data_IF_140334583793
#
_entry.id   IF_140334583793
#
_cell.length_a   1.000
_cell.length_b   1.000
_cell.length_c   1.000
_cell.angle_alpha   90.00
_cell.angle_beta   90.00
_cell.angle_gamma   90.00
#
_symmetry.space_group_name_H-M   'P 1'
#
loop_
_entity.id
_entity.type
_entity.pdbx_description
1 polymer ?
#
# COMPACT_ATOMS: atom_id res chain seq x y z
N UNK A 1 23.43 -29.98 -28.35
CA UNK A 1 22.09 -29.49 -28.93
C UNK A 1 21.05 -29.00 -27.66
N UNK A 2 21.36 -27.78 -27.26
CA UNK A 2 20.44 -27.37 -25.77
C UNK A 2 19.29 -27.14 -26.00
N UNK A 3 18.31 -27.87 -24.91
CA UNK A 3 16.80 -27.43 -25.08
C UNK A 3 16.80 -25.41 -24.56
N UNK A 4 16.00 -25.27 -25.81
CA UNK A 4 15.96 -23.49 -25.55
C UNK A 4 14.83 -23.42 -25.01
N UNK A 5 14.17 -23.96 -23.63
CA UNK A 5 13.08 -23.73 -22.85
C UNK A 5 13.49 -23.28 -21.56
N UNK A 6 14.84 -22.91 -21.25
CA UNK A 6 15.90 -22.35 -19.87
C UNK A 6 14.86 -21.84 -19.32
N UNK A 7 13.31 -21.61 -18.65
CA UNK A 7 13.36 -21.27 -17.68
C UNK A 7 13.45 -20.02 -17.31
N UNK A 8 13.59 -18.37 -17.79
CA UNK A 8 13.90 -17.48 -17.13
C UNK A 8 12.96 -17.36 -15.52
N UNK A 9 14.11 -17.91 -14.75
CA UNK A 9 13.35 -18.26 -13.27
C UNK A 9 12.50 -16.40 -13.14
N UNK A 10 11.11 -16.11 -13.15
CA UNK A 10 10.67 -15.25 -12.45
C UNK A 10 10.81 -15.03 -11.33
N UNK A 11 10.49 -13.79 -10.49
CA UNK A 11 10.60 -13.42 -9.54
C UNK A 11 9.50 -13.60 -8.30
N UNK A 12 9.15 -14.66 -8.21
CA UNK A 12 8.10 -14.62 -7.75
C UNK A 12 7.96 -14.19 -5.89
N UNK A 13 8.44 -13.85 -5.52
CA UNK A 13 9.04 -14.19 -4.16
C UNK A 13 8.33 -13.00 -3.46
N UNK A 14 7.99 -11.55 -4.45
CA UNK A 14 7.39 -10.40 -3.63
C UNK A 14 5.97 -9.92 -3.24
N UNK A 15 5.07 -11.16 -3.73
CA UNK A 15 4.22 -10.95 -4.12
C UNK A 15 3.01 -11.54 -2.62
N UNK A 16 4.01 -12.33 -1.49
CA UNK A 16 3.28 -12.52 -0.21
C UNK A 16 2.82 -11.12 0.74
N UNK A 17 2.94 -10.24 0.24
CA UNK A 17 2.82 -8.74 1.24
C UNK A 17 1.50 -8.32 0.88
N UNK A 18 0.83 -8.77 0.38
CA UNK A 18 -0.88 -8.42 0.04
C UNK A 18 -1.72 -8.93 0.48
N UNK A 19 -1.37 -10.25 1.11
CA UNK A 19 -2.19 -11.09 2.09
C UNK A 19 -2.59 -10.90 3.51
N UNK A 20 -3.59 -9.84 4.15
CA UNK A 20 -3.91 -9.88 4.98
C UNK A 20 -4.19 -11.02 5.86
N UNK A 21 -3.65 -11.61 6.55
CA UNK A 21 -3.64 -12.51 7.57
C UNK A 21 -3.82 -12.01 8.97
N UNK A 22 -5.08 -12.50 9.50
CA UNK A 22 -4.90 -12.22 11.60
C UNK A 22 -5.22 -13.04 11.85
N UNK A 23 -4.31 -13.79 12.81
CA UNK A 23 -4.37 -14.53 13.76
C UNK A 23 -5.58 -14.50 14.61
N UNK A 24 -6.35 -15.46 15.10
CA UNK A 24 -7.52 -14.80 15.96
C UNK A 24 -7.42 -16.50 16.70
N UNK A 25 -6.69 -16.38 17.98
CA UNK A 25 -6.93 -17.25 19.23
C UNK A 25 -7.99 -17.96 19.33
N UNK A 26 -8.37 -19.05 19.85
CA UNK A 26 -9.42 -19.99 20.77
C UNK A 26 -9.51 -18.72 22.03
N UNK A 27 -11.13 -18.58 22.17
CA UNK A 27 -11.16 -17.39 23.38
C UNK A 27 -11.64 -15.85 22.67
N UNK A 28 -11.23 -15.61 21.86
CA UNK A 28 -11.26 -14.35 21.42
C UNK A 28 -12.77 -14.07 21.01
N UNK A 29 -13.31 -12.78 21.17
CA UNK A 29 -14.71 -12.34 20.81
C UNK A 29 -14.13 -11.87 19.20
N UNK A 30 -15.22 -13.00 18.16
CA UNK A 30 -15.34 -11.96 16.96
C UNK A 30 -14.68 -10.65 16.33
N UNK A 31 -16.12 -9.74 17.51
CA UNK A 31 -15.85 -8.61 16.86
C UNK A 31 -14.66 -7.46 17.42
N UNK A 32 -13.59 -8.68 18.24
CA UNK A 32 -12.59 -7.91 18.44
C UNK A 32 -11.50 -8.21 16.75
N UNK A 33 -11.62 -9.31 16.37
CA UNK A 33 -10.88 -9.82 15.38
C UNK A 33 -11.27 -8.98 14.28
N UNK A 34 -12.41 -9.06 13.92
CA UNK A 34 -12.64 -7.96 12.72
C UNK A 34 -12.61 -6.42 12.81
N UNK A 35 -12.82 -6.36 14.12
CA UNK A 35 -12.10 -4.74 14.31
C UNK A 35 -10.61 -4.48 14.19
N UNK A 36 -9.87 -5.41 14.21
CA UNK A 36 -7.81 -5.79 13.84
C UNK A 36 -8.21 -5.75 12.73
N UNK A 37 -8.84 -6.59 11.78
CA UNK A 37 -9.13 -6.48 10.13
C UNK A 37 -9.04 -5.20 9.75
N UNK A 38 -10.35 -4.85 9.96
CA UNK A 38 -10.48 -3.36 9.74
C UNK A 38 -9.09 -2.35 9.71
N UNK A 39 -8.67 -2.04 10.90
CA UNK A 39 -7.79 -1.27 10.70
C UNK A 39 -6.32 -1.55 10.13
N UNK A 40 -6.39 -2.98 10.02
CA UNK A 40 -4.76 -3.55 8.71
C UNK A 40 -5.31 -3.28 7.46
N UNK A 41 -6.57 -3.34 7.20
CA UNK A 41 -7.24 -2.68 5.97
C UNK A 41 -6.67 -1.78 5.67
N UNK A 42 -7.59 -0.69 6.31
CA UNK A 42 -6.98 0.79 6.56
C UNK A 42 -5.76 0.96 6.41
N UNK A 43 -4.83 0.39 7.09
CA UNK A 43 -3.23 0.93 7.17
C UNK A 43 -2.77 0.37 5.87
N UNK A 44 -3.35 -0.63 5.14
CA UNK A 44 -2.51 -1.13 3.99
C UNK A 44 -2.52 -0.16 2.35
N UNK A 45 -3.41 0.83 3.00
CA UNK A 45 -4.01 1.54 1.85
C UNK A 45 -4.54 0.80 0.66
N UNK A 46 -4.90 0.23 0.19
CA UNK A 46 -5.14 -0.68 -0.58
C UNK A 46 -6.24 0.47 -1.55
N UNK A 47 -7.56 0.90 -0.51
CA UNK A 47 -8.37 1.59 -1.29
C UNK A 47 -7.69 2.99 -1.77
N UNK A 48 -6.81 3.48 -1.38
CA UNK A 48 -5.92 4.75 -1.58
C UNK A 48 -5.59 4.62 -3.32
N UNK A 49 -4.78 3.20 -3.47
CA UNK A 49 -4.00 2.55 -4.51
C UNK A 49 -5.02 2.50 -5.35
N UNK A 50 -5.85 1.74 -5.40
CA UNK A 50 -7.01 1.43 -6.05
C UNK A 50 -7.86 2.57 -7.27
N UNK A 51 -7.94 3.85 -6.21
CA UNK A 51 -8.13 4.54 -6.64
C UNK A 51 -7.41 5.50 -7.26
N UNK A 52 -6.19 5.74 -7.02
CA UNK A 52 -5.22 6.49 -7.52
C UNK A 52 -4.73 5.85 -9.44
N UNK A 53 -4.90 4.15 -9.09
CA UNK A 53 -4.66 3.31 -10.33
C UNK A 53 -5.86 3.49 -11.23
N UNK A 54 -6.84 4.07 -10.76
CA UNK A 54 -8.09 3.80 -11.97
C UNK A 54 -8.00 4.73 -13.06
N UNK A 55 -7.12 6.22 -12.84
CA UNK A 55 -6.97 6.93 -14.01
C UNK A 55 -5.53 7.01 -13.99
N UNK A 56 -4.90 7.74 -15.44
CA UNK A 56 -3.61 7.79 -15.51
C UNK A 56 -3.32 9.14 -15.35
N UNK A 57 -2.63 9.39 -14.26
CA UNK A 57 -2.15 10.91 -13.67
C UNK A 57 -0.37 10.88 -14.49
N UNK A 58 -0.92 12.02 -15.37
CA UNK A 58 0.86 12.38 -16.16
C UNK A 58 1.79 13.18 -14.44
N UNK A 59 3.23 12.28 -15.20
CA UNK A 59 3.90 12.72 -14.02
C UNK A 59 4.71 13.54 -13.68
N UNK A 60 4.09 15.10 -13.83
CA UNK A 60 4.75 16.03 -14.06
C UNK A 60 2.92 16.85 -13.29
N UNK A 61 2.12 16.63 -13.54
CA UNK A 61 1.22 16.39 -12.45
C UNK A 61 1.21 16.30 -11.33
N UNK A 62 1.89 14.83 -10.62
CA UNK A 62 2.15 14.06 -9.96
C UNK A 62 2.64 14.94 -8.96
N UNK A 63 4.28 15.32 -9.86
CA UNK A 63 5.61 16.22 -9.01
C UNK A 63 4.84 16.82 -8.41
N UNK A 64 4.28 17.76 -9.80
CA UNK A 64 3.45 19.41 -8.66
C UNK A 64 2.50 18.98 -7.51
N UNK A 65 2.03 18.33 -7.83
CA UNK A 65 0.90 17.83 -5.86
C UNK A 65 2.23 17.84 -5.35
N UNK A 66 3.16 16.81 -5.28
CA UNK A 66 4.11 16.20 -4.17
C UNK A 66 4.78 17.61 -3.78
N UNK A 67 4.73 18.57 -4.10
CA UNK A 67 5.57 19.95 -4.00
C UNK A 67 4.93 20.84 -3.46
N UNK A 68 4.02 21.35 -3.94
CA UNK A 68 2.76 22.09 -3.16
C UNK A 68 2.56 21.60 -1.89
N UNK A 69 2.32 19.73 -1.34
CA UNK A 69 1.93 19.14 -0.08
C UNK A 69 3.06 19.77 0.59
N UNK A 70 4.25 19.30 0.05
CA UNK A 70 5.60 19.76 0.99
C UNK A 70 5.45 21.17 1.32
N UNK A 71 5.44 22.15 0.77
CA UNK A 71 5.21 23.39 1.13
C UNK A 71 4.33 23.55 2.02
N UNK A 72 2.89 23.08 2.01
CA UNK A 72 2.03 23.09 2.66
C UNK A 72 2.70 22.80 4.08
N UNK A 73 2.67 21.38 4.46
CA UNK A 73 3.30 20.90 5.21
C UNK A 73 4.37 21.60 6.06
N UNK A 74 5.45 22.18 5.38
CA UNK A 74 6.52 22.86 5.94
C UNK A 74 6.37 23.86 6.85
N UNK A 75 5.30 24.79 6.10
CA UNK A 75 4.40 26.14 6.64
C UNK A 75 4.04 26.07 8.40
N UNK A 76 3.33 24.41 7.67
CA UNK A 76 2.41 24.59 9.65
C UNK A 76 3.41 24.29 10.32
N UNK A 77 4.67 23.37 9.71
CA UNK A 77 5.48 23.18 11.22
C UNK A 77 6.35 24.32 11.11
N UNK A 78 6.49 25.09 10.78
CA UNK A 78 7.32 26.84 11.25
C UNK A 78 6.32 27.27 11.89
N UNK A 79 4.94 27.36 11.71
CA UNK A 79 4.26 27.85 12.38
C UNK A 79 3.73 27.40 14.35
N UNK A 80 4.08 26.23 14.22
CA UNK A 80 3.73 25.58 15.47
C UNK A 80 4.69 25.75 16.79
N UNK A 81 5.79 26.30 16.05
CA UNK A 81 7.44 26.61 16.63
C UNK A 81 7.43 27.92 16.96
#
# INVERSE_FOLDING_TARGET
>A
MTDPLRTFALPHERRYFEMIVINVKDGESIDRALKRFKKKFEKTGVLRELRNRQAFEKKSVARRNAVKRAVYRQQLQSETV
#
